data_IF_989966931474
#
_entry.id   IF_989966931474
#
_cell.length_a   1.000
_cell.length_b   1.000
_cell.length_c   1.000
_cell.angle_alpha   90.00
_cell.angle_beta   90.00
_cell.angle_gamma   90.00
#
_symmetry.space_group_name_H-M   'P 1'
#
loop_
_entity.id
_entity.type
_entity.pdbx_description
1 polymer ?
#
# COMPACT_ATOMS: atom_id res chain seq x y z
N UNK A 1 -9.14 4.95 10.15
CA UNK A 1 -8.88 5.62 11.24
C UNK A 1 -9.13 6.91 11.04
N UNK A 2 -8.91 7.90 11.80
CA UNK A 2 -9.16 9.27 12.01
C UNK A 2 -8.07 10.28 11.17
N UNK A 3 -6.64 9.45 10.59
CA UNK A 3 -5.78 9.71 10.02
C UNK A 3 -5.26 8.31 9.44
N UNK A 4 -4.54 8.62 8.35
CA UNK A 4 -4.00 7.43 7.73
C UNK A 4 -4.45 6.54 6.68
N UNK A 5 -4.34 5.66 6.36
CA UNK A 5 -4.77 4.56 5.29
C UNK A 5 -6.64 4.49 6.29
N UNK A 6 -7.63 4.50 4.63
CA UNK A 6 -8.67 4.32 5.07
C UNK A 6 -9.35 3.02 5.23
N UNK A 7 -8.47 2.21 5.12
CA UNK A 7 -8.35 0.88 5.29
C UNK A 7 -7.66 0.24 6.90
N UNK A 8 -7.88 -0.78 7.30
CA UNK A 8 -7.09 -1.03 8.64
C UNK A 8 -8.58 -1.18 9.29
N UNK A 9 -9.48 -1.64 8.87
CA UNK A 9 -10.40 -1.93 10.04
C UNK A 9 -11.01 -3.47 10.58
N UNK A 10 -10.43 -4.67 9.49
CA UNK A 10 -10.49 -5.84 9.25
C UNK A 10 -9.69 -6.84 10.02
N UNK A 11 -8.46 -5.79 10.41
CA UNK A 11 -6.94 -6.87 10.71
C UNK A 11 -6.41 -7.37 9.53
N UNK A 12 -6.49 -7.21 8.32
CA UNK A 12 -6.37 -7.72 7.45
C UNK A 12 -5.18 -6.82 6.66
N UNK A 13 -4.75 -5.69 6.97
CA UNK A 13 -3.91 -4.80 6.42
C UNK A 13 -3.17 -4.56 7.40
N UNK A 14 -1.71 -4.37 6.79
CA UNK A 14 -0.27 -4.33 7.57
C UNK A 14 0.26 -2.94 6.91
N UNK A 15 1.23 -1.79 7.50
CA UNK A 15 2.04 -1.08 6.81
C UNK A 15 3.31 -1.93 7.18
N UNK A 16 4.30 -1.66 5.96
CA UNK A 16 5.51 -2.28 6.08
C UNK A 16 6.33 -1.35 5.64
N UNK A 17 7.47 -0.94 6.41
CA UNK A 17 8.62 0.20 6.24
C UNK A 17 9.32 0.08 5.18
N UNK A 18 10.15 0.91 4.29
CA UNK A 18 10.70 0.58 3.59
C UNK A 18 12.05 0.76 4.10
N UNK A 19 12.14 0.82 4.96
CA UNK A 19 13.40 1.08 5.83
C UNK A 19 14.07 -0.11 6.36
N UNK A 20 15.33 -0.42 6.28
CA UNK A 20 15.98 -1.66 6.73
C UNK A 20 15.66 -1.27 8.40
N UNK A 21 15.59 -2.52 9.08
CA UNK A 21 15.86 -3.33 10.53
C UNK A 21 17.65 -2.27 11.08
N UNK A 22 17.27 -1.20 12.10
CA UNK A 22 18.51 -1.25 12.92
C UNK A 22 19.80 -2.63 13.21
N UNK A 23 20.88 -2.50 13.34
CA UNK A 23 21.45 -3.34 14.09
C UNK A 23 21.27 -3.58 14.96
N UNK A 24 20.84 -2.63 15.99
CA UNK A 24 20.48 -2.76 17.59
C UNK A 24 18.76 -2.74 17.18
N UNK A 25 18.12 -3.87 18.25
CA UNK A 25 16.84 -3.51 18.55
C UNK A 25 16.44 -2.06 19.60
N UNK A 26 15.71 -1.51 18.81
CA UNK A 26 14.99 -0.04 19.19
C UNK A 26 14.38 0.09 20.62
N UNK A 27 14.85 0.69 21.57
CA UNK A 27 14.10 1.08 22.48
C UNK A 27 12.70 1.25 22.17
N UNK A 28 11.53 1.08 22.94
CA UNK A 28 10.13 1.66 23.46
C UNK A 28 10.09 3.03 22.58
N UNK A 29 10.68 3.82 23.22
CA UNK A 29 10.85 5.44 22.96
C UNK A 29 11.43 5.76 21.54
N UNK A 30 12.24 5.00 21.25
CA UNK A 30 12.95 5.26 19.59
C UNK A 30 11.77 4.60 18.74
N UNK A 31 11.03 3.60 19.28
CA UNK A 31 10.46 3.07 18.06
C UNK A 31 9.13 4.18 18.07
N UNK A 32 8.41 4.98 19.03
CA UNK A 32 7.46 5.78 19.24
C UNK A 32 8.04 6.86 18.18
N UNK A 33 9.01 7.05 18.38
CA UNK A 33 9.54 8.39 17.98
C UNK A 33 10.35 8.27 16.44
N UNK A 34 10.26 6.92 15.58
CA UNK A 34 10.98 6.39 14.47
C UNK A 34 10.03 7.75 13.30
N UNK A 35 10.60 7.86 12.24
CA UNK A 35 10.64 8.48 11.69
C UNK A 35 10.57 8.07 9.83
N UNK A 36 9.81 7.43 8.89
CA UNK A 36 9.52 7.00 7.64
C UNK A 36 10.70 7.61 6.81
N UNK A 37 11.37 7.22 6.26
CA UNK A 37 11.94 7.65 5.13
C UNK A 37 11.55 7.56 3.55
N UNK A 38 11.48 8.32 2.72
CA UNK A 38 10.79 7.99 1.77
C UNK A 38 12.12 7.53 0.32
N UNK A 39 11.61 6.59 -0.45
CA UNK A 39 12.29 5.48 -1.35
C UNK A 39 12.21 6.58 -2.68
N UNK A 40 11.35 7.20 -2.71
CA UNK A 40 11.11 8.08 -4.25
C UNK A 40 11.39 9.51 -4.12
N UNK A 41 12.23 10.34 -5.05
CA UNK A 41 11.93 11.83 -5.13
C UNK A 41 11.43 12.29 -6.57
N UNK A 42 11.27 13.36 -6.90
CA UNK A 42 10.70 13.94 -7.81
C UNK A 42 8.74 14.06 -7.54
N UNK A 43 8.58 14.85 -8.64
CA UNK A 43 7.12 14.59 -8.62
C UNK A 43 6.25 14.51 -9.83
N UNK A 44 5.35 13.79 -9.94
CA UNK A 44 4.32 13.93 -11.31
C UNK A 44 4.85 13.04 -12.24
N UNK A 45 5.20 13.83 -13.43
CA UNK A 45 5.30 13.07 -14.29
C UNK A 45 7.29 12.14 -14.17
N UNK A 46 8.07 13.29 -13.62
CA UNK A 46 9.61 13.29 -13.18
C UNK A 46 9.06 12.47 -12.14
N UNK A 47 8.59 11.72 -11.28
CA UNK A 47 8.80 10.74 -10.00
C UNK A 47 9.29 9.73 -10.07
N UNK A 48 10.38 9.10 -9.51
CA UNK A 48 11.47 8.29 -9.33
C UNK A 48 12.00 7.70 -7.93
N UNK A 49 12.48 6.55 -8.00
CA UNK A 49 13.44 5.80 -7.54
C UNK A 49 14.77 6.68 -6.74
N UNK A 50 15.07 7.33 -5.45
CA UNK A 50 15.89 7.77 -5.10
C UNK A 50 17.50 6.40 -4.82
N UNK A 51 18.53 6.83 -3.93
CA UNK A 51 19.49 6.15 -3.84
C UNK A 51 19.03 5.31 -2.51
N UNK A 52 17.78 5.51 -1.84
CA UNK A 52 17.54 4.37 -0.87
C UNK A 52 17.04 3.31 -0.90
N UNK A 53 16.53 3.16 -2.17
CA UNK A 53 15.87 2.12 -3.12
C UNK A 53 16.91 0.93 -3.42
N UNK A 54 16.66 -0.32 -2.49
CA UNK A 54 18.11 -1.01 -3.12
C UNK A 54 17.38 -2.57 -3.13
N UNK A 55 18.53 -3.28 -3.12
CA UNK A 55 18.01 -4.71 -3.29
C UNK A 55 17.35 -5.25 -1.95
N UNK A 56 17.56 -4.46 -0.72
CA UNK A 56 16.54 -5.23 0.34
C UNK A 56 15.07 -4.94 0.54
N UNK A 57 15.16 -3.68 -0.19
CA UNK A 57 13.68 -3.03 -0.62
C UNK A 57 12.89 -4.11 -1.07
N UNK A 58 13.95 -4.17 -2.31
CA UNK A 58 13.26 -5.34 -3.56
C UNK A 58 12.77 -6.40 -2.91
N UNK A 59 14.03 -7.01 -2.42
CA UNK A 59 13.56 -8.75 -1.31
C UNK A 59 12.26 -8.67 -0.69
N UNK A 60 12.30 -7.41 0.22
CA UNK A 60 11.39 -7.27 1.48
C UNK A 60 9.54 -7.49 0.69
N UNK A 61 9.70 -6.43 -0.29
CA UNK A 61 8.15 -6.30 -1.26
C UNK A 61 8.57 -7.67 -2.28
N UNK A 62 9.06 -8.16 -2.79
CA UNK A 62 9.18 -9.67 -3.60
C UNK A 62 8.31 -10.88 -2.38
N UNK A 63 9.06 -10.90 -1.57
CA UNK A 63 8.33 -11.83 -0.17
C UNK A 63 7.09 -11.33 0.24
N UNK A 64 7.01 -10.35 0.59
CA UNK A 64 5.29 -10.01 0.97
C UNK A 64 4.89 -10.59 -0.41
N UNK A 65 4.74 -10.06 -1.86
CA UNK A 65 3.93 -10.57 -2.74
C UNK A 65 3.78 -11.95 -3.15
N UNK A 66 5.02 -12.62 -2.59
CA UNK A 66 5.01 -14.07 -2.84
C UNK A 66 4.35 -14.83 -1.67
N UNK A 67 3.90 -14.36 -0.72
CA UNK A 67 2.88 -15.30 -0.05
C UNK A 67 1.58 -15.21 -0.37
N UNK A 68 1.03 -16.39 -0.34
CA UNK A 68 -0.36 -16.83 -0.93
C UNK A 68 -1.94 -15.84 -0.14
N UNK A 69 -0.90 -16.05 1.23
CA UNK A 69 -2.19 -15.10 2.09
C UNK A 69 -2.08 -13.73 1.66
N UNK A 70 -1.30 -13.17 0.94
CA UNK A 70 -1.40 -11.64 0.62
C UNK A 70 -1.83 -11.66 -0.92
N UNK A 71 -2.81 -11.05 -0.93
CA UNK A 71 -4.10 -10.76 -1.86
C UNK A 71 -3.29 -9.50 -2.83
N UNK A 72 -2.93 -8.65 -2.31
CA UNK A 72 -2.31 -7.32 -2.79
C UNK A 72 -1.39 -6.99 -2.09
N UNK A 73 -0.50 -5.36 -2.59
CA UNK A 73 0.28 -4.65 -2.16
C UNK A 73 -0.04 -3.28 -2.41
N UNK A 74 -0.15 -2.38 -2.04
CA UNK A 74 -0.52 -1.31 -2.56
C UNK A 74 1.37 -0.76 -2.35
N UNK A 75 1.42 0.19 -3.04
CA UNK A 75 2.97 0.74 -3.14
C UNK A 75 2.86 1.83 -4.33
N UNK A 76 4.10 2.77 -4.15
CA UNK A 76 4.26 3.99 -5.17
C UNK A 76 4.85 3.44 -6.32
N UNK A 77 3.76 4.24 -7.47
CA UNK A 77 4.10 4.53 -8.94
C UNK A 77 5.30 3.73 -9.40
N UNK A 78 6.29 4.86 -8.48
CA UNK A 78 7.91 4.88 -8.91
C UNK A 78 8.34 4.09 -8.83
N UNK A 79 8.41 3.04 -7.68
CA UNK A 79 8.73 2.06 -7.28
C UNK A 79 8.26 0.61 -8.10
N UNK A 80 6.63 0.64 -8.43
CA UNK A 80 6.30 -0.32 -9.06
C UNK A 80 7.44 -0.65 -10.45
N UNK A 81 7.38 1.25 -11.46
CA UNK A 81 7.84 1.28 -11.99
C UNK A 81 9.59 0.67 -12.38
N UNK A 82 10.25 0.90 -11.46
CA UNK A 82 11.35 0.67 -11.22
C UNK A 82 11.46 -0.96 -10.93
N UNK A 83 10.28 -1.68 -10.53
CA UNK A 83 10.75 -3.18 -10.71
C UNK A 83 10.23 -3.52 -12.03
N UNK A 84 9.04 -3.15 -12.53
CA UNK A 84 8.99 -3.25 -13.94
C UNK A 84 9.87 -3.16 -15.07
N UNK A 85 10.71 -2.19 -14.75
CA UNK A 85 11.84 -2.07 -15.61
C UNK A 85 12.94 -2.98 -15.52
N UNK A 86 13.02 -3.32 -13.89
CA UNK A 86 14.54 -4.16 -13.50
C UNK A 86 13.85 -5.83 -13.42
N UNK A 87 12.88 -5.88 -13.16
CA UNK A 87 12.51 -7.58 -13.31
C UNK A 87 12.78 -8.63 -14.23
N UNK A 88 13.78 -9.15 -14.11
CA UNK A 88 14.31 -10.72 -15.39
C UNK A 88 13.59 -11.50 -14.15
N UNK A 89 13.02 -12.50 -15.77
CA UNK A 89 12.52 -14.38 -15.21
C UNK A 89 11.27 -13.80 -14.90
N UNK A 90 10.85 -14.98 -13.44
CA UNK A 90 9.72 -14.42 -12.79
C UNK A 90 9.21 -13.71 -12.29
N UNK A 91 8.31 -13.16 -13.08
CA UNK A 91 7.59 -11.49 -12.88
C UNK A 91 6.10 -11.70 -12.37
N UNK A 92 5.51 -12.70 -11.67
CA UNK A 92 4.48 -13.12 -11.05
C UNK A 92 3.68 -12.15 -10.05
N UNK A 93 4.93 -12.48 -9.53
CA UNK A 93 4.74 -11.37 -8.50
C UNK A 93 4.13 -10.18 -8.28
N UNK A 94 4.88 -9.53 -9.46
CA UNK A 94 4.22 -8.54 -9.70
C UNK A 94 2.57 -7.66 -9.93
N UNK A 95 1.96 -8.75 -10.12
CA UNK A 95 0.63 -8.77 -10.14
C UNK A 95 0.07 -8.15 -8.68
N UNK A 96 0.35 -8.24 -8.10
CA UNK A 96 -0.13 -8.15 -6.98
C UNK A 96 0.09 -7.01 -6.40
N UNK A 97 1.23 -6.06 -7.00
CA UNK A 97 1.94 -4.96 -6.66
C UNK A 97 0.78 -3.44 -7.38
N UNK A 98 0.03 -2.99 -6.28
CA UNK A 98 -0.91 -1.85 -6.78
C UNK A 98 -0.42 -0.45 -7.04
N UNK A 99 -0.40 0.35 -7.87
CA UNK A 99 0.49 1.80 -7.79
C UNK A 99 -0.67 2.10 -6.77
N UNK A 100 -0.25 2.94 -5.63
CA UNK A 100 -0.88 4.31 -5.24
C UNK A 100 -0.49 5.29 -4.77
N UNK A 101 -1.20 6.30 -4.07
CA UNK A 101 -0.74 7.81 -4.10
C UNK A 101 -0.08 7.93 -2.40
N UNK A 102 1.21 8.08 -2.37
CA UNK A 102 1.81 7.91 -1.09
C UNK A 102 2.93 6.84 -1.34
N UNK A 103 2.63 6.11 0.16
CA UNK A 103 3.53 4.68 -0.21
C UNK A 103 4.79 4.85 -0.88
N UNK A 104 5.95 5.65 -0.42
CA UNK A 104 6.85 5.99 -0.99
C UNK A 104 7.94 5.36 0.30
N UNK A 105 7.36 5.76 1.49
CA UNK A 105 7.92 5.19 2.90
C UNK A 105 7.91 3.71 3.64
N UNK A 106 6.41 3.37 3.00
CA UNK A 106 6.06 1.93 3.33
C UNK A 106 5.16 1.49 2.30
N UNK A 107 5.07 -0.15 2.11
CA UNK A 107 4.44 -0.69 1.45
C UNK A 107 2.87 -1.32 1.79
N UNK A 108 1.64 -1.46 1.71
CA UNK A 108 0.42 -1.37 2.13
C UNK A 108 0.64 -2.86 1.77
N UNK A 109 0.51 -4.31 2.58
CA UNK A 109 0.32 -5.53 2.21
C UNK A 109 -1.48 -6.13 2.64
N UNK A 110 -2.34 -6.22 1.90
CA UNK A 110 -3.72 -6.59 2.38
C UNK A 110 -3.81 -8.11 2.06
N UNK A 111 -4.23 -8.92 3.33
CA UNK A 111 -4.67 -10.45 3.41
C UNK A 111 -5.73 -10.58 2.62
N UNK A 112 -5.84 -12.02 1.42
CA UNK A 112 -7.34 -12.20 1.34
C UNK A 112 -7.97 -12.75 2.63
N UNK A 113 -9.48 -13.08 2.60
CA UNK A 113 -10.68 -13.10 3.94
C UNK A 113 -10.36 -15.27 4.31
N UNK A 114 -9.79 -14.41 5.94
CA UNK A 114 -9.93 -16.07 6.12
C UNK A 114 -10.93 -17.17 6.19
N UNK A 115 -10.69 -18.13 5.11
CA UNK A 115 -12.11 -19.42 5.18
C UNK A 115 -12.59 -19.69 5.97
N UNK A 116 -12.57 -19.23 7.75
CA UNK A 116 -13.19 -19.35 8.60
C UNK A 116 -14.02 -18.04 9.16
N UNK A 117 -13.67 -16.90 8.42
CA UNK A 117 -14.11 -15.47 8.54
C UNK A 117 -16.03 -15.40 7.31
N UNK A 118 -16.83 -16.24 7.70
CA UNK A 118 -17.88 -15.63 6.62
C UNK A 118 -18.26 -14.45 6.32
N UNK A 119 -18.00 -13.32 7.52
CA UNK A 119 -18.58 -12.13 7.17
C UNK A 119 -17.17 -11.01 6.51
N UNK A 120 -16.00 -11.82 6.20
CA UNK A 120 -15.56 -11.19 5.69
C UNK A 120 -15.80 -10.86 3.73
N UNK A 121 -15.74 -9.75 3.54
CA UNK A 121 -15.73 -9.57 2.19
C UNK A 121 -14.54 -9.80 0.93
N UNK A 122 -14.43 -10.27 0.26
CA UNK A 122 -13.63 -9.96 -0.40
C UNK A 122 -13.29 -9.42 -1.78
N UNK A 123 -12.45 -8.86 -1.99
CA UNK A 123 -12.56 -7.90 -3.30
C UNK A 123 -11.91 -8.25 -4.31
N UNK A 124 -12.26 -8.19 -5.30
CA UNK A 124 -12.51 -8.16 -6.96
C UNK A 124 -10.82 -8.85 -7.06
N UNK A 125 -11.15 -9.94 -8.33
CA UNK A 125 -9.45 -10.25 -8.06
C UNK A 125 -8.68 -9.38 -8.87
N UNK A 126 -7.50 -9.46 -8.99
CA UNK A 126 -6.61 -8.78 -9.69
C UNK A 126 -6.87 -9.12 -11.28
N UNK A 127 -6.73 -7.61 -12.11
CA UNK A 127 -6.35 -7.69 -13.74
C UNK A 127 -4.95 -8.84 -14.10
N UNK A 128 -5.91 -9.72 -15.30
CA UNK A 128 -4.37 -10.58 -16.05
C UNK A 128 -3.06 -10.08 -16.23
N UNK A 129 -1.98 -10.24 -15.81
CA UNK A 129 -0.51 -9.71 -16.25
C UNK A 129 0.28 -8.81 -14.91
N UNK A 130 1.61 -8.74 -14.96
CA UNK A 130 2.33 -7.60 -14.26
C UNK A 130 1.60 -6.32 -13.84
N UNK A 131 1.01 -5.89 -14.75
CA UNK A 131 0.51 -4.27 -14.54
C UNK A 131 1.77 -3.91 -14.67
N UNK A 132 2.78 -4.08 -15.44
CA UNK A 132 3.53 -2.72 -16.24
C UNK A 132 3.09 -2.47 -17.81
N UNK A 133 2.31 -1.64 -17.83
CA UNK A 133 1.37 -1.71 -18.95
C UNK A 133 1.08 -0.45 -19.10
N UNK A 134 -0.05 0.28 -19.69
CA UNK A 134 -0.75 1.84 -20.04
C UNK A 134 -1.55 1.94 -18.27
N UNK A 135 -1.72 1.35 -17.85
CA UNK A 135 -2.73 1.48 -16.26
C UNK A 135 -1.53 1.65 -15.33
N UNK A 136 -0.28 1.51 -15.55
CA UNK A 136 0.42 1.73 -14.73
C UNK A 136 1.87 3.32 -15.76
N UNK A 137 1.42 3.37 -16.78
CA UNK A 137 1.99 4.83 -17.30
C UNK A 137 0.56 5.38 -17.19
N UNK A 138 -0.39 5.62 -16.98
CA UNK A 138 -1.25 6.93 -16.26
C UNK A 138 -0.96 7.51 -15.56
N UNK A 139 0.13 7.08 -14.31
CA UNK A 139 0.71 7.44 -13.14
C UNK A 139 1.25 8.36 -13.16
N UNK A 140 1.90 8.56 -14.45
CA UNK A 140 2.89 9.33 -14.75
C UNK A 140 2.61 10.58 -15.71
N UNK A 141 1.03 10.55 -15.72
CA UNK A 141 0.63 11.33 -16.95
C UNK A 141 0.17 12.93 -16.46
N UNK A 142 -0.10 13.76 -17.02
CA UNK A 142 -0.62 15.13 -16.17
C UNK A 142 -1.85 15.13 -16.02
N UNK A 143 -2.90 13.78 -16.32
CA UNK A 143 -3.70 13.74 -15.76
C UNK A 143 -4.00 13.34 -14.48
N UNK A 144 -3.30 12.32 -13.76
CA UNK A 144 -2.47 11.96 -12.39
C UNK A 144 -2.45 13.24 -11.86
N UNK A 145 -1.37 13.89 -12.02
CA UNK A 145 -1.04 15.16 -11.48
C UNK A 145 -2.01 15.93 -11.23
N UNK A 146 -2.72 16.19 -12.26
CA UNK A 146 -4.02 17.05 -11.67
C UNK A 146 -5.17 16.13 -10.41
N UNK A 147 -5.41 14.92 -11.05
CA UNK A 147 -5.55 14.44 -9.55
C UNK A 147 -5.20 13.88 -8.24
N UNK A 148 -4.16 14.22 -8.10
CA UNK A 148 -3.42 14.14 -7.03
C UNK A 148 -3.57 15.72 -6.21
N UNK A 149 -3.55 17.16 -7.06
CA UNK A 149 -3.77 18.29 -6.68
C UNK A 149 -4.70 18.33 -6.39
N UNK A 150 -5.57 18.08 -7.03
CA UNK A 150 -7.50 17.96 -5.87
C UNK A 150 -7.41 16.99 -5.40
N UNK A 151 -6.99 16.14 -5.06
CA UNK A 151 -6.67 15.73 -3.59
C UNK A 151 -6.03 16.26 -2.75
N UNK A 152 -5.15 17.21 -2.50
CA UNK A 152 -4.30 17.52 -1.74
C UNK A 152 -5.21 19.44 -1.41
N UNK A 153 -6.11 19.77 -2.48
CA UNK A 153 -7.06 20.55 -1.77
C UNK A 153 -8.16 20.19 -1.42
N UNK A 154 -8.16 18.98 -0.97
CA UNK A 154 -9.31 18.82 -0.07
C UNK A 154 -10.78 18.58 -0.36
N UNK A 155 -11.80 17.62 0.38
CA UNK A 155 -13.29 18.04 0.06
C UNK A 155 -13.93 17.51 1.72
N UNK A 156 -14.89 17.67 1.44
CA UNK A 156 -15.66 17.53 3.21
C UNK A 156 -15.05 15.71 3.42
N UNK A 157 -14.51 15.37 3.90
CA UNK A 157 -14.29 14.00 4.51
C UNK A 157 -15.40 12.87 4.74
N UNK A 158 -16.06 11.96 4.33
CA UNK A 158 -16.70 10.83 4.35
C UNK A 158 -16.81 11.02 5.79
N UNK A 159 -17.73 11.12 6.45
CA UNK A 159 -18.29 11.28 7.90
C UNK A 159 -18.78 9.69 8.22
N UNK A 160 -18.07 9.04 8.81
CA UNK A 160 -18.61 7.33 8.88
C UNK A 160 -19.60 7.46 10.26
N UNK A 161 -20.39 7.47 9.87
CA UNK A 161 -21.82 7.00 11.13
C UNK A 161 -21.88 5.19 11.17
N UNK A 162 -22.17 5.09 12.32
CA UNK A 162 -22.95 3.40 12.88
C UNK A 162 -24.04 3.12 11.80
N UNK A 163 -24.41 3.69 11.03
CA UNK A 163 -25.08 2.96 9.73
C UNK A 163 -24.71 2.31 8.94
N UNK A 164 -23.46 3.16 8.62
CA UNK A 164 -22.41 3.01 7.49
C UNK A 164 -21.50 1.41 8.27
N UNK A 165 -21.34 0.97 9.26
CA UNK A 165 -20.92 -0.10 9.74
C UNK A 165 -21.84 -1.23 9.55
N UNK A 166 -21.19 -2.32 8.97
CA UNK A 166 -21.82 -4.05 9.02
C UNK A 166 -22.25 -4.19 10.57
N UNK A 167 -23.39 -4.73 10.37
CA UNK A 167 -24.48 -5.11 11.65
C UNK A 167 -23.56 -5.32 12.90
N UNK A 168 -22.89 -6.26 12.66
CA UNK A 168 -22.05 -7.23 13.58
C UNK A 168 -21.02 -6.52 14.34
N UNK A 169 -20.52 -5.34 13.24
CA UNK A 169 -19.38 -4.32 14.18
C UNK A 169 -20.39 -3.56 15.11
N UNK A 170 -21.72 -2.69 14.62
CA UNK A 170 -22.47 -1.90 15.18
C UNK A 170 -23.12 -2.58 16.39
N UNK A 171 -23.55 -3.66 16.63
CA UNK A 171 -23.39 -4.74 17.83
C UNK A 171 -22.34 -4.52 18.98
N UNK A 172 -21.20 -4.37 18.71
CA UNK A 172 -19.89 -4.43 19.51
C UNK A 172 -20.31 -3.04 20.55
N UNK A 173 -20.68 -2.05 19.42
CA UNK A 173 -20.62 -0.54 20.21
C UNK A 173 -21.46 -0.47 21.14
N UNK A 174 -23.03 -1.53 20.95
CA UNK A 174 -24.03 -1.43 21.60
C UNK A 174 -24.47 -2.29 22.83
N UNK A 175 -23.16 -2.92 22.89
CA UNK A 175 -22.73 -4.60 23.80
C UNK A 175 -22.02 -4.08 25.26
N UNK A 176 -21.68 -2.46 25.18
CA UNK A 176 -21.35 -1.70 26.41
C UNK A 176 -22.27 -1.20 26.72
#
# INVERSE_FOLDING_TARGET
MSYGHASHQSGLDADIWLMTAPEQPLTDEERENLGASSMVSGSGVDLYTNDQWGEWQVSAVRTAAMSPAVDRIFINPAIKRTLCDRETGDRSWLQKLRPWWGHDAHFHVRLGCPTDSPLCVQQPFLPAGDGCDDSLAWWFSAEAAEELANRRQGGPGRTLTLADLPPACASVYYAE
#
